data_IF_531232904823
#
_entry.id   IF_531232904823
#
_cell.length_a   1.000
_cell.length_b   1.000
_cell.length_c   1.000
_cell.angle_alpha   90.00
_cell.angle_beta   90.00
_cell.angle_gamma   90.00
#
_symmetry.space_group_name_H-M   'P 1'
#
loop_
_entity.id
_entity.type
_entity.pdbx_description
1 polymer ?
#
# COMPACT_ATOMS: atom_id res chain seq x y z
N UNK A 1 39.55 -24.77 49.22
CA UNK A 1 38.30 -24.50 48.31
C UNK A 1 37.54 -23.17 48.28
N UNK A 2 38.43 -22.05 47.99
CA UNK A 2 37.27 -20.47 47.91
C UNK A 2 37.63 -20.07 46.72
N UNK A 3 38.51 -20.13 45.44
CA UNK A 3 38.72 -20.29 44.39
C UNK A 3 37.38 -20.34 42.99
N UNK A 4 36.66 -22.22 43.62
CA UNK A 4 35.93 -22.53 42.25
C UNK A 4 34.15 -21.70 42.77
N UNK A 5 33.92 -21.53 43.65
CA UNK A 5 32.87 -21.12 44.22
C UNK A 5 32.35 -19.98 43.40
N UNK A 6 33.68 -18.99 42.80
CA UNK A 6 33.61 -17.69 42.05
C UNK A 6 33.12 -17.92 40.78
N UNK A 7 33.87 -18.97 40.23
CA UNK A 7 34.01 -19.21 38.93
C UNK A 7 32.19 -19.44 38.70
N UNK A 8 31.56 -20.21 39.43
CA UNK A 8 30.20 -20.74 39.04
C UNK A 8 29.04 -19.86 39.33
N UNK A 9 29.36 -18.65 40.31
CA UNK A 9 28.75 -17.02 40.25
C UNK A 9 28.88 -16.47 38.95
N UNK A 10 30.18 -16.21 38.64
CA UNK A 10 30.98 -15.35 37.00
C UNK A 10 29.64 -16.26 35.95
N UNK A 11 29.78 -17.73 35.96
CA UNK A 11 29.25 -18.35 34.79
C UNK A 11 27.85 -18.57 34.68
N UNK A 12 27.13 -17.94 35.87
CA UNK A 12 25.52 -17.97 36.05
C UNK A 12 24.97 -16.59 35.55
N UNK A 13 26.12 -15.51 35.74
CA UNK A 13 25.15 -14.48 35.46
C UNK A 13 25.58 -13.92 33.80
N UNK A 14 27.31 -14.55 33.19
CA UNK A 14 26.80 -14.35 31.72
C UNK A 14 25.52 -15.49 31.25
N UNK A 15 25.26 -16.34 31.59
CA UNK A 15 23.84 -17.04 30.41
C UNK A 15 22.52 -16.03 31.02
N UNK A 16 22.40 -15.48 31.86
CA UNK A 16 21.33 -14.50 32.38
C UNK A 16 21.33 -12.96 31.49
N UNK A 17 22.23 -12.83 31.13
CA UNK A 17 22.77 -11.75 30.23
C UNK A 17 23.02 -11.90 28.70
N UNK A 18 22.83 -13.14 28.17
CA UNK A 18 22.81 -13.18 27.11
C UNK A 18 21.29 -13.71 26.31
N UNK A 19 20.59 -13.74 27.35
CA UNK A 19 19.55 -14.28 27.33
C UNK A 19 17.94 -13.02 26.40
N UNK A 20 18.83 -11.86 26.34
CA UNK A 20 18.22 -10.85 25.38
C UNK A 20 18.94 -10.14 24.40
N UNK A 21 18.43 -11.02 22.93
CA UNK A 21 18.33 -10.59 21.93
C UNK A 21 19.52 -10.90 21.14
N UNK A 22 18.73 -12.33 20.35
CA UNK A 22 18.52 -12.69 19.49
C UNK A 22 17.24 -13.31 19.10
N UNK A 23 16.31 -12.65 18.61
CA UNK A 23 14.88 -13.17 18.57
C UNK A 23 13.60 -12.64 18.25
N UNK A 24 14.10 -11.19 18.76
CA UNK A 24 12.67 -10.52 19.10
C UNK A 24 12.39 -9.71 17.94
N UNK A 25 12.19 -10.70 16.25
CA UNK A 25 11.75 -9.52 15.32
C UNK A 25 10.64 -10.38 14.30
N UNK A 26 10.49 -11.61 14.56
CA UNK A 26 9.86 -12.75 13.48
C UNK A 26 9.02 -13.45 13.67
N UNK A 27 7.75 -13.19 15.14
CA UNK A 27 6.83 -13.90 15.60
C UNK A 27 5.22 -13.00 15.55
N UNK A 28 5.19 -11.71 15.46
CA UNK A 28 3.92 -11.12 15.60
C UNK A 28 3.53 -10.45 14.50
N UNK A 29 3.93 -10.90 13.08
CA UNK A 29 3.03 -10.53 11.49
C UNK A 29 3.28 -11.78 11.03
N UNK A 30 1.71 -12.09 10.19
CA UNK A 30 1.61 -13.01 9.30
C UNK A 30 2.45 -12.87 8.20
N UNK A 31 3.70 -13.63 7.96
CA UNK A 31 4.71 -13.70 6.75
C UNK A 31 3.81 -13.51 5.67
N UNK A 32 2.49 -13.63 5.18
CA UNK A 32 1.91 -14.08 3.83
C UNK A 32 2.41 -12.22 3.28
N UNK A 33 3.17 -12.19 2.34
CA UNK A 33 3.33 -11.08 1.23
C UNK A 33 1.66 -10.48 1.45
N UNK A 34 1.79 -9.00 1.65
CA UNK A 34 0.56 -8.44 1.94
C UNK A 34 0.72 -7.83 0.22
N UNK A 35 -0.07 -8.89 -0.28
CA UNK A 35 -0.57 -8.63 -1.81
C UNK A 35 -1.00 -6.89 -1.81
N UNK A 36 -0.20 -6.17 -2.03
CA UNK A 36 -0.68 -4.24 -2.26
C UNK A 36 -1.56 -4.94 -3.81
N UNK A 37 -2.54 -4.96 -3.81
CA UNK A 37 -2.81 -5.17 -4.80
C UNK A 37 -3.40 -3.55 -5.30
N UNK A 38 -2.63 -3.24 -6.70
CA UNK A 38 -2.52 -1.63 -7.51
C UNK A 38 -3.83 -1.08 -7.14
N UNK A 39 -3.73 -0.05 -7.18
CA UNK A 39 -5.51 0.68 -6.79
C UNK A 39 -6.57 0.51 -7.71
N UNK A 40 -5.98 0.09 -9.14
CA UNK A 40 -6.75 -0.09 -10.55
C UNK A 40 -7.43 -1.50 -10.18
N UNK A 41 -6.49 -2.18 -9.74
CA UNK A 41 -7.04 -3.94 -10.09
C UNK A 41 -8.42 -3.92 -8.73
N UNK A 42 -8.11 -2.80 -7.65
CA UNK A 42 -9.22 -3.13 -6.28
C UNK A 42 -10.70 -2.45 -7.43
N UNK A 43 -10.88 -2.32 -8.25
CA UNK A 43 -11.63 -1.65 -9.79
C UNK A 43 -12.43 -3.21 -10.46
N UNK A 44 -13.01 -3.92 -9.40
CA UNK A 44 -13.81 -5.30 -10.19
C UNK A 44 -14.74 -5.14 -11.18
N UNK A 45 -14.84 -6.14 -12.45
CA UNK A 45 -16.11 -5.88 -13.39
C UNK A 45 -16.02 -7.52 -14.18
N UNK A 46 -17.27 -7.90 -13.98
CA UNK A 46 -16.83 -9.45 -14.33
C UNK A 46 -16.25 -9.55 -15.74
N UNK A 47 -15.42 -10.21 -15.96
CA UNK A 47 -14.97 -10.95 -17.58
C UNK A 47 -13.73 -9.68 -17.82
N UNK A 48 -13.33 -8.97 -17.43
CA UNK A 48 -12.63 -8.47 -17.42
C UNK A 48 -11.32 -7.82 -17.09
N UNK A 49 -10.30 -7.90 -18.49
CA UNK A 49 -8.97 -8.17 -18.27
C UNK A 49 -8.33 -6.79 -17.46
N UNK A 50 -7.31 -7.07 -17.02
CA UNK A 50 -6.37 -5.71 -16.43
C UNK A 50 -5.97 -4.85 -17.85
N UNK A 51 -5.53 -4.97 -18.85
CA UNK A 51 -5.62 -4.23 -20.01
C UNK A 51 -6.74 -3.38 -19.93
N UNK A 52 -7.69 -4.32 -20.56
CA UNK A 52 -9.07 -3.37 -20.72
C UNK A 52 -9.46 -2.42 -19.39
N UNK A 53 -9.25 -2.54 -18.45
CA UNK A 53 -9.26 -1.89 -17.43
C UNK A 53 -8.85 -0.70 -17.28
N UNK A 54 -7.11 -0.52 -17.60
CA UNK A 54 -6.67 0.64 -17.99
C UNK A 54 -6.82 1.51 -18.99
N UNK A 55 -7.46 1.18 -19.96
CA UNK A 55 -8.52 1.77 -20.94
C UNK A 55 -8.95 2.01 -20.41
N UNK A 56 -10.08 1.84 -19.87
CA UNK A 56 -11.02 2.01 -19.33
C UNK A 56 -10.68 3.24 -18.53
N UNK A 57 -9.73 3.06 -17.90
CA UNK A 57 -9.20 4.35 -16.14
C UNK A 57 -8.74 5.34 -17.49
N UNK A 58 -7.65 4.94 -18.60
CA UNK A 58 -7.57 5.92 -19.14
C UNK A 58 -8.48 6.84 -19.88
N UNK A 59 -9.81 6.00 -20.79
CA UNK A 59 -10.60 6.79 -21.36
C UNK A 59 -11.81 8.17 -20.29
N UNK A 60 -11.91 7.56 -18.76
CA UNK A 60 -12.37 7.95 -18.16
C UNK A 60 -11.37 9.53 -17.66
N UNK A 61 -10.23 9.42 -17.46
CA UNK A 61 -9.61 10.90 -17.78
C UNK A 61 -8.48 10.59 -16.89
N UNK A 62 -7.87 9.16 -16.09
CA UNK A 62 -7.27 8.53 -15.93
C UNK A 62 -5.90 8.72 -16.57
N UNK A 63 -4.77 8.06 -16.15
CA UNK A 63 -3.36 7.52 -16.46
C UNK A 63 -4.09 5.91 -17.21
N UNK A 64 -3.26 5.06 -17.93
CA UNK A 64 -2.95 4.03 -17.79
C UNK A 64 -2.10 3.23 -16.75
N UNK A 65 -1.30 3.73 -15.72
CA UNK A 65 -0.99 3.31 -14.47
C UNK A 65 -1.79 2.81 -13.25
N UNK A 66 -1.65 1.30 -13.04
CA UNK A 66 -2.14 0.93 -12.13
C UNK A 66 -2.61 0.99 -10.62
N UNK A 67 -1.49 1.86 -10.45
CA UNK A 67 -1.54 2.74 -9.45
C UNK A 67 -2.10 3.56 -8.47
N UNK A 68 -1.85 4.99 -9.71
CA UNK A 68 -2.10 6.14 -10.02
C UNK A 68 -2.49 6.38 -11.67
N UNK A 69 -3.75 6.54 -10.90
CA UNK A 69 -4.36 7.39 -12.19
C UNK A 69 -4.14 9.04 -12.69
N UNK A 70 -3.74 10.11 -11.49
CA UNK A 70 -3.33 10.70 -11.43
C UNK A 70 -2.14 11.13 -11.56
N UNK A 71 -1.37 11.96 -12.22
CA UNK A 71 0.24 12.09 -12.04
C UNK A 71 0.22 13.95 -11.79
N UNK A 72 0.99 14.62 -11.07
CA UNK A 72 0.77 15.83 -10.90
C UNK A 72 0.78 16.77 -12.08
N UNK A 73 1.70 16.71 -12.94
CA UNK A 73 1.23 17.52 -14.19
C UNK A 73 0.39 17.04 -15.00
N UNK A 74 -0.60 15.98 -15.23
CA UNK A 74 -1.72 15.71 -15.70
C UNK A 74 -2.96 16.91 -14.87
N UNK A 75 -2.64 16.58 -13.50
CA UNK A 75 -3.51 17.66 -12.47
C UNK A 75 -3.52 19.06 -13.54
N UNK A 76 -2.11 19.40 -13.07
CA UNK A 76 -2.30 20.82 -13.11
C UNK A 76 -1.93 21.22 -14.62
N UNK A 77 -2.06 20.31 -15.94
CA UNK A 77 -2.74 20.92 -16.97
C UNK A 77 -4.24 20.95 -17.47
N UNK A 78 -4.93 20.19 -16.02
CA UNK A 78 -6.70 20.47 -16.32
C UNK A 78 -7.00 21.08 -15.15
N UNK A 79 -5.76 22.39 -14.38
CA UNK A 79 -6.67 23.17 -13.43
C UNK A 79 -7.33 24.27 -14.36
N UNK A 80 -8.16 24.75 -13.27
CA UNK A 80 -9.43 25.38 -14.06
C UNK A 80 -8.28 26.64 -13.07
N UNK A 81 -8.87 27.98 -14.22
CA UNK A 81 -8.58 29.69 -13.17
C UNK A 81 -9.06 29.90 -11.89
N UNK A 82 -8.29 29.50 -10.67
CA UNK A 82 -8.38 29.94 -9.12
C UNK A 82 -8.39 28.56 -8.18
N UNK A 83 -8.28 27.72 -9.38
CA UNK A 83 -8.11 25.88 -8.65
C UNK A 83 -6.61 26.19 -8.11
N UNK A 84 -6.62 24.74 -6.63
CA UNK A 84 -5.48 24.76 -6.67
C UNK A 84 -5.58 23.58 -6.85
N UNK A 85 -3.95 22.74 -6.32
CA UNK A 85 -3.93 21.33 -7.57
C UNK A 85 -4.79 20.31 -6.93
N UNK A 86 -5.01 20.54 -5.50
CA UNK A 86 -5.89 19.60 -4.53
C UNK A 86 -6.91 19.47 -4.90
N UNK A 87 -7.41 20.96 -5.19
CA UNK A 87 -9.52 21.16 -5.84
C UNK A 87 -9.54 20.44 -7.15
N UNK A 88 -8.49 20.57 -7.70
CA UNK A 88 -8.44 19.80 -9.14
C UNK A 88 -8.22 18.48 -9.17
N UNK A 89 -7.24 17.75 -8.50
CA UNK A 89 -7.32 16.97 -8.05
C UNK A 89 -8.32 15.97 -7.59
N UNK A 90 -9.36 16.51 -6.69
CA UNK A 90 -10.24 16.02 -6.55
C UNK A 90 -11.75 15.96 -7.19
N UNK A 91 -11.72 17.02 -7.70
CA UNK A 91 -12.68 17.40 -8.86
C UNK A 91 -12.58 16.21 -9.66
N UNK A 92 -11.39 15.79 -10.52
CA UNK A 92 -11.17 14.67 -11.29
C UNK A 92 -11.17 13.29 -10.62
N UNK A 93 -11.13 13.16 -9.66
CA UNK A 93 -10.97 11.70 -9.19
C UNK A 93 -12.12 11.61 -8.69
N UNK A 94 -13.13 12.50 -8.51
CA UNK A 94 -14.78 12.64 -8.72
C UNK A 94 -15.07 11.96 -9.80
N UNK A 95 -14.98 12.95 -10.95
CA UNK A 95 -15.43 12.52 -12.43
C UNK A 95 -15.14 11.05 -12.65
N UNK A 96 -13.67 10.51 -12.65
CA UNK A 96 -12.79 9.57 -12.76
C UNK A 96 -14.12 8.21 -11.89
N UNK A 97 -14.45 8.55 -10.51
CA UNK A 97 -14.59 7.32 -9.97
C UNK A 97 -15.83 7.19 -10.99
N UNK A 98 -16.88 8.09 -10.84
CA UNK A 98 -18.35 8.27 -11.17
C UNK A 98 -18.49 7.67 -13.11
N UNK A 99 -16.99 7.98 -13.97
CA UNK A 99 -17.08 7.45 -15.15
C UNK A 99 -16.67 5.98 -15.10
N UNK A 100 -16.18 5.39 -13.83
CA UNK A 100 -15.40 4.14 -13.61
C UNK A 100 -16.87 3.12 -12.86
N UNK A 101 -17.32 4.04 -12.26
CA UNK A 101 -18.68 3.04 -11.94
C UNK A 101 -19.78 3.26 -12.75
N UNK A 102 -19.93 4.19 -14.16
CA UNK A 102 -20.63 4.28 -15.30
C UNK A 102 -20.40 3.08 -15.68
N UNK A 103 -19.18 2.40 -15.87
CA UNK A 103 -18.91 1.52 -16.73
C UNK A 103 -19.21 -0.05 -16.54
N UNK A 104 -19.58 -0.04 -15.65
CA UNK A 104 -20.05 -0.85 -14.54
C UNK A 104 -19.11 -1.77 -13.53
N UNK A 105 -17.68 -0.71 -12.82
CA UNK A 105 -17.04 -1.00 -12.01
C UNK A 105 -17.22 -0.89 -11.20
N UNK A 106 -17.23 -1.95 -9.94
CA UNK A 106 -17.54 -1.66 -8.01
C UNK A 106 -15.81 -1.72 -7.43
N UNK A 107 -15.97 -0.62 -6.32
CA UNK A 107 -14.64 -0.76 -5.59
C UNK A 107 -14.53 -1.76 -4.85
N UNK A 108 -13.82 -3.06 -4.67
CA UNK A 108 -13.91 -3.79 -3.92
C UNK A 108 -12.77 -3.09 -2.95
N UNK A 109 -13.12 -2.83 -1.86
CA UNK A 109 -12.33 -2.32 -0.50
C UNK A 109 -12.17 -3.61 0.00
N UNK A 110 -10.84 -3.99 0.53
CA UNK A 110 -10.06 -5.25 1.02
C UNK A 110 -10.04 -4.79 2.46
N UNK A 111 -11.24 -5.03 3.16
CA UNK A 111 -11.47 -5.14 4.59
C UNK A 111 -10.48 -5.31 5.60
#
# INVERSE_FOLDING_TARGET
>A
MKRSLSYWIVLNVTFLITGCGVGGMWMNGNPSPISIEPHLQKWKKNGMTPDERRDDSFVCGGSRDDDKPFTRGNVEGQMLPGETVWQTRERLGREWVNCMKGKGYVLNQSR
#
